data_IF_131809990470
#
_entry.id   IF_131809990470
#
_cell.length_a   1.000
_cell.length_b   1.000
_cell.length_c   1.000
_cell.angle_alpha   90.00
_cell.angle_beta   90.00
_cell.angle_gamma   90.00
#
_symmetry.space_group_name_H-M   'P 1'
#
loop_
_entity.id
_entity.type
_entity.pdbx_description
1 polymer ?
#
# COMPACT_ATOMS: atom_id res chain seq x y z
N UNK A 1 2.30 22.01 -1.53
CA UNK A 1 1.04 21.07 -1.69
C UNK A 1 1.09 20.65 0.29
N UNK A 2 -0.04 20.45 0.65
CA UNK A 2 -0.71 20.01 2.26
C UNK A 2 -0.86 19.06 2.17
N UNK A 3 -0.83 18.05 1.84
CA UNK A 3 -0.82 16.47 2.11
C UNK A 3 -0.06 16.01 2.94
N UNK A 4 -0.79 14.48 3.08
CA UNK A 4 0.21 13.95 4.65
C UNK A 4 1.92 13.62 4.18
N UNK A 5 1.63 12.68 3.01
CA UNK A 5 2.79 11.40 2.27
C UNK A 5 3.61 11.92 1.32
N UNK A 6 3.06 13.10 1.00
CA UNK A 6 3.94 13.72 -0.61
C UNK A 6 4.24 15.00 -0.86
N UNK A 7 5.64 15.31 -1.90
CA UNK A 7 6.01 16.67 -1.92
C UNK A 7 5.86 16.41 -3.00
N UNK A 8 6.23 18.16 -3.39
CA UNK A 8 6.69 18.36 -5.07
C UNK A 8 6.10 17.56 -6.02
N UNK A 9 4.52 17.48 -6.04
CA UNK A 9 3.73 16.80 -7.38
C UNK A 9 3.03 17.77 -7.72
N UNK A 10 2.50 17.55 -8.61
CA UNK A 10 1.17 18.29 -9.56
C UNK A 10 0.07 17.50 -9.54
N UNK A 11 -0.99 17.98 -9.62
CA UNK A 11 -2.21 17.42 -9.93
C UNK A 11 -2.94 18.02 -11.39
N UNK A 12 -3.53 16.65 -11.48
CA UNK A 12 -4.40 16.66 -13.36
C UNK A 12 -6.29 16.94 -12.93
N UNK A 13 -6.39 18.26 -13.38
CA UNK A 13 -7.61 18.80 -13.04
C UNK A 13 -8.63 17.63 -14.20
N UNK A 14 -8.05 17.43 -15.08
CA UNK A 14 -8.91 16.82 -16.72
C UNK A 14 -9.63 15.29 -15.63
N UNK A 15 -11.21 15.53 -15.52
CA UNK A 15 -11.92 14.26 -15.11
C UNK A 15 -11.86 13.24 -16.48
N UNK A 16 -11.20 13.64 -17.74
CA UNK A 16 -11.30 12.45 -18.48
C UNK A 16 -10.04 12.18 -18.77
N UNK A 17 -8.89 12.27 -17.72
CA UNK A 17 -7.78 11.91 -17.81
C UNK A 17 -7.84 10.33 -16.27
N UNK A 18 -7.29 9.02 -16.41
CA UNK A 18 -7.44 9.06 -15.90
C UNK A 18 -7.05 8.84 -14.50
N UNK A 19 -5.84 9.15 -14.54
CA UNK A 19 -5.12 9.25 -13.15
C UNK A 19 -5.49 11.28 -12.59
N UNK A 20 -5.30 11.18 -12.05
CA UNK A 20 -5.07 12.74 -10.79
C UNK A 20 -4.33 13.59 -10.97
N UNK A 21 -2.58 12.95 -10.48
CA UNK A 21 -1.40 13.33 -10.04
C UNK A 21 -0.31 12.64 -10.55
N UNK A 22 0.62 13.23 -10.62
CA UNK A 22 1.86 13.34 -10.56
C UNK A 22 2.90 12.04 -9.60
N UNK A 23 1.77 11.71 -8.51
CA UNK A 23 2.22 10.50 -7.82
C UNK A 23 1.94 9.14 -7.74
N UNK A 24 1.14 8.91 -8.85
CA UNK A 24 0.42 7.79 -9.42
C UNK A 24 1.38 7.23 -10.17
N UNK A 25 1.43 5.89 -10.60
CA UNK A 25 2.56 5.11 -11.33
C UNK A 25 1.90 4.48 -12.48
N UNK A 26 0.24 3.98 -12.14
CA UNK A 26 -0.42 3.17 -13.53
C UNK A 26 0.32 3.40 -14.70
N UNK A 27 0.54 4.53 -15.28
CA UNK A 27 0.55 4.70 -16.84
C UNK A 27 2.27 4.36 -16.92
N UNK A 28 3.06 5.18 -15.71
CA UNK A 28 4.82 4.81 -16.06
C UNK A 28 5.17 4.01 -15.44
N UNK A 29 4.58 2.83 -14.99
CA UNK A 29 5.16 1.11 -14.64
C UNK A 29 4.87 0.28 -16.22
N UNK A 30 4.05 0.90 -17.22
CA UNK A 30 4.16 0.41 -18.32
C UNK A 30 5.46 0.11 -18.96
N UNK A 31 5.92 0.94 -18.90
CA UNK A 31 7.61 1.29 -19.27
C UNK A 31 8.54 0.07 -18.95
N UNK A 32 8.27 -0.74 -17.99
CA UNK A 32 9.09 -1.72 -17.40
C UNK A 32 8.67 -3.12 -18.09
N UNK A 33 7.01 -3.75 -18.51
CA UNK A 33 6.73 -4.54 -19.46
C UNK A 33 6.59 -5.53 -18.16
N UNK A 34 5.86 -5.48 -16.99
CA UNK A 34 5.07 -5.56 -15.81
C UNK A 34 4.16 -6.86 -16.58
N UNK A 35 4.25 -7.96 -16.13
CA UNK A 35 3.66 -8.72 -15.99
C UNK A 35 2.62 -9.22 -15.02
N UNK A 36 1.45 -9.99 -14.66
CA UNK A 36 0.73 -10.60 -13.57
C UNK A 36 1.66 -11.50 -12.48
N UNK A 37 2.86 -11.92 -13.45
CA UNK A 37 4.02 -13.27 -12.47
C UNK A 37 5.12 -12.41 -11.99
N UNK A 38 5.19 -11.32 -12.70
CA UNK A 38 6.16 -10.32 -12.30
C UNK A 38 6.19 -9.34 -11.42
N UNK A 39 4.76 -8.61 -11.38
CA UNK A 39 4.19 -7.52 -10.49
C UNK A 39 4.30 -8.35 -9.06
N UNK A 40 5.37 -7.83 -8.10
CA UNK A 40 5.78 -8.06 -7.03
C UNK A 40 6.02 -7.23 -6.41
N UNK A 41 5.99 -6.72 -5.18
CA UNK A 41 6.39 -5.79 -4.07
C UNK A 41 6.84 -6.51 -2.61
N UNK A 42 8.05 -6.24 -2.14
CA UNK A 42 8.33 -6.56 -0.82
C UNK A 42 7.96 -5.97 0.26
N UNK A 43 7.65 -6.43 1.16
CA UNK A 43 7.74 -5.90 2.89
C UNK A 43 9.21 -6.13 3.17
N UNK A 44 9.16 -4.53 4.10
CA UNK A 44 10.40 -4.38 4.99
C UNK A 44 10.19 -5.44 5.92
N UNK A 45 11.27 -5.73 6.54
CA UNK A 45 11.80 -6.32 8.27
C UNK A 45 11.67 -4.89 9.19
N UNK A 46 11.11 -4.82 9.93
CA UNK A 46 11.22 -4.23 11.08
C UNK A 46 11.38 -4.87 12.68
N UNK A 47 12.63 -3.93 13.44
CA UNK A 47 12.47 -4.75 14.67
C UNK A 47 11.50 -4.36 15.43
N UNK A 48 10.65 -5.75 16.39
CA UNK A 48 9.65 -5.42 17.40
C UNK A 48 10.21 -5.19 18.38
N UNK A 49 11.57 -4.78 18.89
CA UNK A 49 11.82 -4.36 20.02
C UNK A 49 11.73 -2.75 19.79
N UNK A 50 12.15 -1.99 18.27
CA UNK A 50 12.25 -0.60 18.27
C UNK A 50 11.33 0.14 17.54
N UNK A 51 10.44 -0.93 16.40
CA UNK A 51 9.41 -0.37 15.70
C UNK A 51 8.49 -1.15 15.58
N UNK A 52 7.30 -1.15 17.00
CA UNK A 52 6.36 -2.09 17.02
C UNK A 52 5.19 -2.05 15.77
N UNK A 53 4.97 -0.81 15.87
CA UNK A 53 3.77 -0.43 14.99
C UNK A 53 4.76 -0.93 13.33
N UNK A 54 5.45 -0.57 12.74
CA UNK A 54 5.51 -0.82 11.21
C UNK A 54 5.67 -2.31 11.54
N UNK A 55 6.40 -3.27 12.59
CA UNK A 55 6.46 -4.62 12.63
C UNK A 55 4.85 -5.31 12.55
N UNK A 56 4.10 -4.89 12.70
CA UNK A 56 2.72 -5.42 13.15
C UNK A 56 1.92 -5.13 12.05
N UNK A 57 2.21 -3.91 11.83
CA UNK A 57 1.51 -3.23 10.37
C UNK A 57 2.32 -3.85 9.10
N UNK A 58 3.29 -4.86 9.01
CA UNK A 58 3.96 -5.44 7.81
C UNK A 58 3.87 -7.39 8.29
N UNK A 59 3.21 -7.61 9.69
CA UNK A 59 3.40 -8.98 10.19
C UNK A 59 2.37 -9.71 9.03
N UNK A 60 3.03 -10.64 8.19
CA UNK A 60 2.77 -11.62 6.84
C UNK A 60 3.28 -12.71 7.20
N UNK A 61 2.52 -13.93 6.26
CA UNK A 61 3.50 -14.68 6.03
C UNK A 61 4.79 -15.42 4.90
N UNK A 62 4.21 -14.13 4.45
CA UNK A 62 5.40 -13.79 3.24
C UNK A 62 5.69 -12.59 2.90
N UNK A 63 6.90 -11.81 2.94
CA UNK A 63 7.64 -10.84 2.69
C UNK A 63 7.80 -10.28 1.05
N UNK A 64 7.19 -11.43 0.24
CA UNK A 64 6.96 -11.07 -1.30
C UNK A 64 5.51 -10.88 -1.60
N UNK A 65 4.48 -9.80 -2.07
CA UNK A 65 3.32 -9.79 -2.57
C UNK A 65 3.22 -9.49 -3.77
N UNK A 66 1.85 -10.21 -4.19
CA UNK A 66 1.83 -9.95 -5.78
C UNK A 66 1.64 -8.55 -5.48
N UNK A 67 1.84 -7.56 -7.04
CA UNK A 67 1.28 -6.38 -7.51
C UNK A 67 -0.33 -6.86 -7.18
N UNK A 68 -1.30 -5.69 -7.75
CA UNK A 68 -2.66 -5.15 -7.65
C UNK A 68 -2.71 -3.98 -8.31
N UNK A 69 -3.49 -4.08 -9.39
CA UNK A 69 -3.85 -2.49 -9.90
C UNK A 69 -5.07 -1.70 -9.10
N UNK A 70 -5.16 -0.74 -9.62
CA UNK A 70 -6.26 -0.41 -8.94
C UNK A 70 -6.24 1.53 -9.48
N UNK A 71 -6.85 2.49 -9.35
CA UNK A 71 -6.79 3.82 -9.88
C UNK A 71 -4.95 4.43 -9.52
N UNK A 72 -5.10 4.43 -8.17
CA UNK A 72 -3.40 4.28 -7.98
C UNK A 72 -3.09 3.26 -7.83
N UNK A 73 -2.03 2.54 -8.43
CA UNK A 73 -1.46 1.10 -8.58
C UNK A 73 -0.14 1.12 -7.26
N UNK A 74 0.61 2.47 -7.18
CA UNK A 74 1.24 2.72 -6.17
C UNK A 74 1.91 4.05 -6.36
N UNK A 75 3.11 4.46 -5.42
CA UNK A 75 3.06 5.61 -5.52
C UNK A 75 5.20 6.21 -5.47
N UNK A 76 5.12 6.76 -6.88
CA UNK A 76 6.36 7.28 -7.01
C UNK A 76 7.05 7.56 -6.37
N UNK A 77 8.22 7.60 -5.92
CA UNK A 77 8.85 7.82 -4.84
C UNK A 77 10.17 9.38 -4.83
N UNK A 78 10.01 9.85 -6.09
CA UNK A 78 10.34 11.09 -6.18
C UNK A 78 9.44 12.42 -5.53
N UNK A 79 8.28 11.67 -5.00
CA UNK A 79 7.39 12.76 -4.46
C UNK A 79 6.62 12.29 -2.96
N UNK A 80 7.77 10.96 -2.78
CA UNK A 80 7.37 10.81 -1.21
C UNK A 80 8.32 11.65 -0.29
N UNK A 81 7.81 12.52 0.75
CA UNK A 81 8.47 13.06 1.90
C UNK A 81 9.12 12.39 2.21
N UNK A 82 10.47 12.86 2.54
CA UNK A 82 11.37 12.28 3.71
C UNK A 82 11.15 11.61 5.04
N UNK A 83 10.04 12.20 5.28
CA UNK A 83 9.63 11.48 7.09
C UNK A 83 8.36 10.40 6.97
N UNK A 84 8.31 9.89 5.44
CA UNK A 84 7.77 9.01 5.21
C UNK A 84 7.79 7.61 5.29
N UNK A 85 7.59 6.92 6.25
CA UNK A 85 8.20 5.48 6.10
C UNK A 85 7.67 3.96 4.92
N UNK A 86 8.70 4.11 4.55
CA UNK A 86 8.27 3.20 2.97
C UNK A 86 8.23 1.27 3.40
N UNK A 87 6.76 0.98 3.99
CA UNK A 87 6.83 -0.56 4.71
C UNK A 87 7.04 -1.39 3.73
N UNK A 88 6.47 -1.12 2.32
CA UNK A 88 6.63 -2.12 0.97
C UNK A 88 6.82 -1.08 -0.08
N UNK A 89 7.70 -2.20 -1.11
CA UNK A 89 8.10 -1.26 -2.11
C UNK A 89 8.22 -1.90 -3.58
N UNK A 90 8.03 -1.40 -4.48
CA UNK A 90 8.52 -2.47 -5.97
C UNK A 90 9.69 -1.70 -6.44
N UNK A 91 10.74 -1.93 -5.62
CA UNK A 91 12.36 -1.60 -6.34
C UNK A 91 12.90 -1.68 -7.50
N UNK A 92 11.97 -2.32 -8.44
CA UNK A 92 13.03 -2.29 -9.77
C UNK A 92 11.89 -1.18 -10.63
N UNK A 93 10.92 -0.96 -10.03
CA UNK A 93 10.26 0.61 -10.92
C UNK A 93 10.17 1.54 -10.07
N UNK A 94 11.20 1.22 -9.06
CA UNK A 94 10.77 3.09 -7.85
C UNK A 94 9.88 3.29 -7.68
N UNK A 95 8.80 2.40 -6.91
CA UNK A 95 7.38 2.53 -6.29
C UNK A 95 7.51 2.05 -4.44
N UNK A 96 6.51 3.00 -4.45
CA UNK A 96 6.43 2.30 -2.92
C UNK A 96 4.81 1.59 -3.22
N UNK A 97 4.58 1.05 -2.54
CA UNK A 97 3.29 0.08 -2.32
C UNK A 97 2.41 0.06 -1.42
N UNK A 98 3.21 0.48 -0.31
CA UNK A 98 2.62 0.35 1.55
C UNK A 98 3.72 1.26 2.37
N UNK A 99 2.94 2.67 2.59
CA UNK A 99 3.49 3.48 3.53
C UNK A 99 2.92 3.89 4.35
N UNK A 100 3.69 4.89 5.45
CA UNK A 100 2.66 4.91 6.56
C UNK A 100 3.81 6.10 7.83
N UNK A 101 2.59 6.78 8.19
CA UNK A 101 3.43 7.94 8.99
C UNK A 101 2.69 8.28 10.21
N UNK A 102 3.21 9.46 11.06
CA UNK A 102 2.20 10.07 11.74
C UNK A 102 1.84 11.61 11.94
N UNK A 103 0.61 11.60 12.60
CA UNK A 103 0.08 12.64 12.54
C UNK A 103 -0.45 12.83 13.96
N UNK A 104 -0.03 14.00 14.60
CA UNK A 104 -0.43 13.94 16.05
C UNK A 104 -0.76 12.93 17.03
N UNK A 105 -1.71 12.81 17.34
CA UNK A 105 -1.53 11.66 18.21
C UNK A 105 -2.06 10.04 17.36
N UNK A 106 -2.36 10.01 16.01
CA UNK A 106 -2.62 9.26 15.02
C UNK A 106 -1.68 8.57 14.02
N UNK A 107 -1.65 7.88 13.67
CA UNK A 107 -1.31 7.15 12.28
C UNK A 107 -1.90 7.33 11.34
N UNK A 108 -1.35 7.59 9.92
CA UNK A 108 -2.03 7.15 9.22
C UNK A 108 -1.54 5.91 7.77
N UNK A 109 -1.80 5.18 6.99
CA UNK A 109 -1.32 4.19 5.98
C UNK A 109 -2.02 4.05 4.78
N UNK A 110 -0.92 4.38 3.36
CA UNK A 110 -1.36 4.32 2.46
C UNK A 110 -1.22 3.36 2.11
N UNK A 111 -1.79 2.41 1.46
CA UNK A 111 -1.56 1.40 0.33
C UNK A 111 -2.13 1.19 -0.98
N UNK A 112 -1.51 1.15 -1.81
CA UNK A 112 -1.56 1.48 -3.62
C UNK A 112 -2.75 -0.15 -3.97
N UNK A 113 -3.62 -0.01 -4.75
CA UNK A 113 -4.13 -0.98 -5.81
C UNK A 113 -5.42 -0.72 -4.81
N UNK A 114 -6.43 -1.99 -6.01
CA UNK A 114 -8.15 -1.87 -5.71
C UNK A 114 -7.82 -3.42 -4.72
N UNK A 115 -8.19 -4.44 -5.10
CA UNK A 115 -8.43 -5.81 -4.52
C UNK A 115 -6.91 -6.14 -5.18
N UNK A 116 -6.02 -7.52 -4.02
CA UNK A 116 -5.20 -7.51 -3.89
C UNK A 116 -5.21 -9.30 -4.07
N UNK A 117 -6.55 -9.85 -4.28
CA UNK A 117 -6.56 -11.08 -5.47
C UNK A 117 -7.64 -11.23 -6.58
N UNK A 118 -7.53 -9.74 -7.01
CA UNK A 118 -7.78 -9.54 -8.34
C UNK A 118 -6.78 -8.50 -9.43
N UNK A 119 -6.37 -8.68 -9.95
CA UNK A 119 -5.04 -8.23 -10.71
C UNK A 119 -5.25 -6.48 -11.02
N UNK A 120 -6.46 -6.32 -11.82
CA UNK A 120 -6.62 -5.69 -12.36
C UNK A 120 -8.01 -5.21 -12.30
N UNK A 121 -9.28 -6.12 -11.62
CA UNK A 121 -10.27 -5.44 -11.53
C UNK A 121 -11.11 -4.34 -12.42
N UNK A 122 -11.62 -5.07 -13.42
CA UNK A 122 -11.99 -3.92 -14.38
C UNK A 122 -13.86 -3.93 -13.87
N UNK A 123 -14.48 -2.57 -14.36
CA UNK A 123 -15.81 -2.38 -13.89
C UNK A 123 -16.31 -3.55 -14.68
N UNK A 124 -17.67 -4.05 -14.25
CA UNK A 124 -18.03 -5.65 -14.65
C UNK A 124 -17.78 -6.81 -14.19
N UNK A 125 -16.58 -6.46 -13.63
CA UNK A 125 -16.03 -7.88 -13.03
C UNK A 125 -16.55 -8.22 -12.10
N UNK A 126 -16.89 -9.59 -11.84
CA UNK A 126 -17.59 -9.92 -10.28
C UNK A 126 -16.96 -9.56 -9.39
N UNK A 127 -17.39 -9.52 -8.12
CA UNK A 127 -16.66 -9.48 -7.20
C UNK A 127 -16.24 -10.49 -6.31
N UNK A 128 -15.05 -10.27 -6.12
CA UNK A 128 -14.05 -11.28 -5.50
C UNK A 128 -14.20 -12.20 -4.53
N UNK A 129 -14.52 -13.55 -4.96
CA UNK A 129 -15.20 -14.43 -3.93
C UNK A 129 -13.91 -14.74 -2.75
N UNK A 130 -14.27 -13.62 -1.01
CA UNK A 130 -13.31 -14.49 -0.36
C UNK A 130 -13.16 -15.30 0.37
N UNK A 131 -14.07 -16.39 -0.05
CA UNK A 131 -14.09 -17.93 0.42
C UNK A 131 -12.66 -18.16 0.06
N UNK A 132 -12.12 -17.90 -1.18
CA UNK A 132 -11.25 -18.52 -1.98
C UNK A 132 -9.46 -18.22 -1.97
N UNK A 133 -9.81 -17.14 -0.95
CA UNK A 133 -8.80 -16.45 -0.49
C UNK A 133 -8.17 -16.40 0.99
N UNK A 134 -9.07 -17.75 1.87
CA UNK A 134 -8.23 -17.10 3.58
C UNK A 134 -7.00 -16.75 4.16
N UNK A 135 -5.94 -17.28 3.02
CA UNK A 135 -5.16 -16.69 3.59
C UNK A 135 -3.99 -15.26 2.47
N UNK A 136 -5.05 -15.20 1.85
CA UNK A 136 -4.58 -13.33 1.17
C UNK A 136 -3.39 -13.15 2.10
N UNK A 137 -2.40 -12.60 1.60
CA UNK A 137 -1.45 -11.68 2.38
C UNK A 137 -1.64 -10.41 2.19
N UNK A 138 -2.27 -10.29 0.66
CA UNK A 138 -2.61 -8.29 0.90
C UNK A 138 -3.86 -8.22 1.16
N UNK A 139 -4.78 -8.81 1.85
CA UNK A 139 -6.07 -8.89 2.54
C UNK A 139 -5.44 -8.45 3.68
N UNK A 140 -4.81 -9.66 4.71
CA UNK A 140 -4.38 -9.49 5.45
C UNK A 140 -3.24 -8.25 5.79
N UNK A 141 -2.56 -7.39 4.74
CA UNK A 141 -2.22 -6.08 5.34
C UNK A 141 -3.37 -4.90 5.17
N UNK A 142 -4.53 -5.60 4.56
CA UNK A 142 -5.70 -4.35 4.72
C UNK A 142 -6.19 -4.52 6.38
N UNK A 143 -6.45 -5.78 6.71
CA UNK A 143 -6.70 -5.93 7.85
C UNK A 143 -5.75 -6.17 9.24
N UNK A 144 -4.44 -5.92 8.85
CA UNK A 144 -3.71 -5.46 10.00
C UNK A 144 -3.76 -3.84 10.39
N UNK A 145 -4.08 -3.20 9.16
CA UNK A 145 -4.26 -1.22 9.32
C UNK A 145 -5.86 -1.42 9.73
N UNK A 146 -6.79 -2.17 9.84
CA UNK A 146 -7.90 -1.93 10.46
C UNK A 146 -8.24 -2.41 12.27
N UNK A 147 -7.57 -3.50 12.18
CA UNK A 147 -7.50 -4.56 13.27
C UNK A 147 -6.66 -3.82 14.38
N UNK A 148 -5.42 -3.22 13.86
CA UNK A 148 -4.52 -3.02 15.01
C UNK A 148 -5.06 -1.32 15.52
N UNK A 149 -5.59 -0.85 15.33
CA UNK A 149 -6.04 0.27 15.92
C UNK A 149 -7.24 0.07 16.57
N UNK A 150 -8.10 -1.07 16.39
CA UNK A 150 -9.48 -1.37 17.07
C UNK A 150 -8.87 -2.03 18.16
N UNK A 151 -8.05 -2.82 18.40
CA UNK A 151 -7.69 -3.28 19.48
C UNK A 151 -7.61 -2.62 20.96
N UNK A 152 -8.26 -3.09 22.03
CA UNK A 152 -8.42 -3.21 22.97
C UNK A 152 -7.02 -3.39 23.95
N UNK A 153 -6.47 -2.10 24.53
CA UNK A 153 -5.29 -2.65 25.44
C UNK A 153 -6.04 -3.66 26.81
N UNK A 154 -5.78 -4.43 26.98
CA UNK A 154 -6.34 -5.76 28.09
C UNK A 154 -6.41 -4.80 29.75
N UNK A 155 -6.85 -4.45 30.36
CA UNK A 155 -6.54 -3.82 31.56
C UNK A 155 -5.64 -4.85 32.39
N UNK A 156 -4.43 -4.52 32.56
CA UNK A 156 -3.68 -4.82 33.70
C UNK A 156 -4.41 -5.37 34.52
N UNK A 157 -4.17 -6.61 35.58
CA UNK A 157 -4.71 -6.98 36.52
C UNK A 157 -3.73 -5.84 37.78
N UNK A 158 -4.19 -4.74 38.62
CA UNK A 158 -3.86 -4.20 39.85
C UNK A 158 -4.20 -5.02 41.07
#
# INVERSE_FOLDING_TARGET
SKGYAFENYKLNPDPLFYEFSEIDTYFTRNQYGITKETDKFTLFEFSAKWDPVPTMLCQNHTNIIQGFWGQTVAFNKNFIKKNVLIMGEAKAFNEARYIHGERGKGTWTFYGGHDPEDYMHKVEDPPTDLNLHPNSPGYRLILNNVLFPAAKKKKQKT
#
